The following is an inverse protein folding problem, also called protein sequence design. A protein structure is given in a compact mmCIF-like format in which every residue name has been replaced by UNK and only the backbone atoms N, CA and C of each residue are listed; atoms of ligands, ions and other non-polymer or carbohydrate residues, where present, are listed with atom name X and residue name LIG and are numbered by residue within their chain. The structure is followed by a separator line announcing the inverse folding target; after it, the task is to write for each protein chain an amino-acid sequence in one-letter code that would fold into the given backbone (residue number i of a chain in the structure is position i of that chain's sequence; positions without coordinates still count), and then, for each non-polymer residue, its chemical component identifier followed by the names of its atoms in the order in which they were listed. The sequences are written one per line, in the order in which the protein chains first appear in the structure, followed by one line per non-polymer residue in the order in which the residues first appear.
data_IF_635579583352
#
_entry.id   IF_635579583352
#
_cell.length_a   1.000
_cell.length_b   1.000
_cell.length_c   1.000
_cell.angle_alpha   90.00
_cell.angle_beta   90.00
_cell.angle_gamma   90.00
#
_symmetry.space_group_name_H-M   'P 1'
#
loop_
_entity.id
_entity.type
_entity.pdbx_description
1 polymer ?
#
# COMPACT_ATOMS: atom_id res chain seq x y z
N UNK A 1 -14.71 17.60 -8.16
CA UNK A 1 -14.10 18.97 -8.55
C UNK A 1 -12.50 19.13 -8.26
N UNK A 2 -11.85 18.50 -6.78
CA UNK A 2 -10.71 17.97 -6.45
C UNK A 2 -9.75 17.71 -7.80
N UNK A 3 -10.34 16.78 -8.80
CA UNK A 3 -9.21 16.26 -9.25
C UNK A 3 -9.40 17.02 -11.03
N UNK A 4 -10.13 18.17 -11.41
CA UNK A 4 -10.62 18.90 -12.49
C UNK A 4 -9.41 19.22 -13.28
N UNK A 5 -7.88 19.53 -12.20
CA UNK A 5 -6.96 20.10 -13.36
C UNK A 5 -6.14 18.55 -14.39
N UNK A 6 -6.45 17.48 -13.61
CA UNK A 6 -5.51 16.32 -13.88
C UNK A 6 -6.29 16.32 -15.54
N UNK A 7 -5.27 15.98 -16.30
CA UNK A 7 -5.44 15.59 -17.85
C UNK A 7 -4.68 14.26 -18.39
N UNK A 8 -4.95 13.84 -18.73
CA UNK A 8 -4.63 12.52 -19.67
C UNK A 8 -3.75 13.43 -21.10
N UNK A 9 -2.38 13.04 -21.18
CA UNK A 9 -1.76 13.40 -22.06
C UNK A 9 -1.15 11.99 -22.82
N UNK A 10 -0.75 12.57 -23.97
CA UNK A 10 -0.06 11.72 -25.13
C UNK A 10 1.15 10.80 -24.37
N UNK A 11 1.74 11.50 -23.99
CA UNK A 11 3.41 11.14 -23.66
C UNK A 11 4.22 10.57 -22.21
N UNK A 12 2.42 10.54 -21.75
CA UNK A 12 2.82 9.57 -20.63
C UNK A 12 1.76 8.35 -20.35
N UNK A 13 1.30 7.97 -21.95
CA UNK A 13 0.50 6.65 -22.15
C UNK A 13 0.89 5.55 -22.11
N UNK A 14 2.09 5.47 -22.46
CA UNK A 14 2.75 4.22 -22.59
C UNK A 14 3.11 3.85 -20.97
N UNK A 15 3.62 4.81 -20.24
CA UNK A 15 3.93 4.90 -18.68
C UNK A 15 2.52 4.30 -17.65
N UNK A 16 1.36 5.17 -18.13
CA UNK A 16 0.54 4.67 -17.24
C UNK A 16 0.06 3.32 -17.62
N UNK A 17 0.36 2.90 -18.83
CA UNK A 17 -0.30 1.59 -19.04
C UNK A 17 0.46 0.37 -18.48
N UNK A 18 1.85 0.60 -18.62
CA UNK A 18 2.75 0.00 -17.19
C UNK A 18 2.58 0.13 -15.94
N UNK A 19 2.27 1.72 -15.53
CA UNK A 19 1.75 1.19 -14.06
C UNK A 19 0.42 0.43 -13.97
N UNK A 20 -0.55 0.49 -14.62
CA UNK A 20 -2.19 -0.29 -14.76
C UNK A 20 -1.77 -1.44 -14.72
N UNK A 21 -0.43 -2.32 -15.55
CA UNK A 21 -0.43 -3.98 -15.60
C UNK A 21 0.63 -4.33 -14.91
N UNK A 22 1.39 -3.54 -14.17
CA UNK A 22 2.51 -3.66 -13.02
C UNK A 22 2.08 -3.40 -11.62
N UNK A 23 1.38 -2.44 -11.68
CA UNK A 23 1.10 -2.15 -9.75
C UNK A 23 -0.26 -1.69 -9.45
N UNK A 24 -1.01 -2.19 -10.20
CA UNK A 24 -2.83 -1.85 -10.17
C UNK A 24 -3.46 -3.55 -9.76
N UNK A 25 -3.49 -3.46 -8.15
CA UNK A 25 -3.95 -4.60 -8.06
C UNK A 25 -5.46 -5.15 -7.84
N UNK A 26 -6.20 -3.65 -8.08
CA UNK A 26 -7.66 -3.74 -8.08
C UNK A 26 -7.95 -3.16 -9.73
N UNK A 27 -9.03 -3.63 -10.29
CA UNK A 27 -9.58 -3.38 -11.86
C UNK A 27 -9.69 -1.76 -11.51
N UNK A 28 -9.02 -1.42 -12.79
CA UNK A 28 -9.39 0.10 -12.58
C UNK A 28 -10.98 0.87 -14.13
N UNK A 29 -11.73 0.93 -13.69
CA UNK A 29 -12.74 1.39 -14.50
C UNK A 29 -12.56 2.58 -15.08
N UNK A 30 -12.65 2.68 -16.02
CA UNK A 30 -11.88 3.96 -17.85
C UNK A 30 -10.66 3.50 -18.68
N UNK A 31 -10.01 2.86 -17.90
CA UNK A 31 -8.39 2.83 -18.96
C UNK A 31 -7.61 4.17 -18.72
N UNK A 32 -6.69 3.29 -19.31
CA UNK A 32 -5.60 4.87 -19.29
C UNK A 32 -6.01 6.23 -20.10
N UNK A 33 -6.63 5.88 -20.59
CA UNK A 33 -7.25 7.06 -21.89
C UNK A 33 -8.13 7.91 -20.84
N UNK A 34 -8.76 7.82 -19.72
CA UNK A 34 -9.43 8.86 -19.11
C UNK A 34 -9.08 9.48 -17.52
N UNK A 35 -9.46 10.70 -17.31
CA UNK A 35 -9.01 10.96 -16.15
C UNK A 35 -9.28 10.33 -14.90
N UNK A 36 -10.43 10.03 -14.53
CA UNK A 36 -10.89 8.82 -13.57
C UNK A 36 -9.98 7.43 -13.43
N UNK A 37 -9.30 6.71 -14.94
CA UNK A 37 -8.65 5.70 -14.55
C UNK A 37 -7.36 5.86 -14.27
N UNK A 38 -6.86 7.29 -14.97
CA UNK A 38 -5.16 8.17 -14.31
C UNK A 38 -5.57 8.32 -12.46
N UNK A 39 -6.46 8.59 -12.17
CA UNK A 39 -6.63 9.32 -10.90
C UNK A 39 -6.05 8.12 -10.36
N UNK A 40 -7.07 6.82 -10.64
CA UNK A 40 -7.36 5.36 -9.81
C UNK A 40 -5.99 4.85 -9.99
N UNK A 41 -5.09 5.03 -11.58
CA UNK A 41 -4.08 3.94 -11.78
C UNK A 41 -2.90 4.55 -10.96
N UNK A 42 -2.72 6.30 -10.71
CA UNK A 42 -1.20 6.65 -9.74
C UNK A 42 -1.79 6.45 -8.37
N UNK A 43 -3.22 6.20 -8.27
CA UNK A 43 -3.50 6.06 -6.54
C UNK A 43 -2.68 4.43 -6.00
N UNK A 44 -3.48 3.43 -7.21
CA UNK A 44 -2.56 1.88 -7.03
C UNK A 44 -1.11 2.31 -7.04
N UNK A 45 -0.81 2.90 -7.99
CA UNK A 45 0.63 2.83 -8.40
C UNK A 45 1.25 3.65 -6.65
N UNK A 46 0.58 4.92 -6.12
CA UNK A 46 1.27 5.26 -4.98
C UNK A 46 1.39 3.97 -3.86
N UNK A 47 0.02 3.58 -3.98
CA UNK A 47 0.21 2.37 -2.65
C UNK A 47 1.69 1.34 -2.68
N UNK A 48 1.46 1.32 -3.81
CA UNK A 48 2.42 0.57 -4.67
C UNK A 48 4.09 0.28 -4.74
N UNK A 49 4.06 1.75 -4.58
CA UNK A 49 5.50 2.49 -4.09
C UNK A 49 6.53 2.37 -5.44
N UNK A 50 5.56 2.36 -6.25
CA UNK A 50 6.03 2.44 -8.34
C UNK A 50 6.81 3.84 -7.79
N UNK A 51 7.71 3.42 -9.05
CA UNK A 51 8.79 4.48 -9.64
C UNK A 51 8.16 5.19 -10.76
N UNK A 52 8.16 6.19 -10.90
CA UNK A 52 7.73 7.03 -12.42
C UNK A 52 8.84 7.63 -12.58
N UNK A 53 9.15 7.60 -13.89
CA UNK A 53 9.78 8.49 -14.78
C UNK A 53 9.42 9.63 -14.97
N UNK A 54 8.48 9.92 -15.80
CA UNK A 54 7.88 11.12 -16.10
C UNK A 54 7.48 12.41 -15.01
N UNK A 55 7.75 13.02 -15.02
CA UNK A 55 7.99 14.55 -14.07
C UNK A 55 5.97 14.91 -14.26
N UNK A 56 5.62 14.73 -15.29
CA UNK A 56 4.00 14.99 -15.47
C UNK A 56 3.26 14.21 -14.48
N UNK A 57 3.45 12.52 -14.81
CA UNK A 57 2.87 11.66 -14.04
C UNK A 57 3.35 11.54 -12.65
N UNK A 58 4.64 11.82 -12.12
CA UNK A 58 5.11 12.31 -10.26
C UNK A 58 4.39 13.37 -10.18
N UNK A 59 4.10 14.67 -10.53
CA UNK A 59 3.44 15.42 -10.22
C UNK A 59 1.88 15.46 -10.04
N UNK A 60 1.32 14.43 -11.15
CA UNK A 60 -0.12 14.12 -10.83
C UNK A 60 -0.28 13.33 -9.67
N UNK A 61 0.84 12.37 -9.85
CA UNK A 61 0.17 11.72 -8.61
C UNK A 61 0.89 12.02 -6.87
N UNK A 62 0.94 13.12 -7.02
CA UNK A 62 1.34 13.79 -6.02
C UNK A 62 0.08 14.67 -5.78
N UNK A 63 -0.06 15.21 -6.49
CA UNK A 63 -1.64 16.57 -6.59
C UNK A 63 -2.64 15.07 -5.93
N UNK A 64 -2.32 13.55 -6.80
CA UNK A 64 -3.51 13.07 -6.12
C UNK A 64 -3.37 12.62 -4.67
N UNK A 65 -2.49 12.18 -4.21
CA UNK A 65 -1.97 11.93 -3.13
C UNK A 65 -2.01 13.08 -1.73
N UNK A 66 -1.88 14.32 -2.02
CA UNK A 66 -2.26 15.14 -1.26
C UNK A 66 -4.34 15.34 -1.04
N UNK A 67 -4.91 14.74 -2.02
CA UNK A 67 -6.23 14.96 -1.87
C UNK A 67 -7.03 13.73 -1.11
N UNK A 68 -6.30 12.31 -1.74
CA UNK A 68 -7.07 11.20 -2.03
C UNK A 68 -7.27 10.81 -0.48
N UNK A 69 -6.10 11.04 0.66
CA UNK A 69 -6.46 10.42 2.12
C UNK A 69 -7.74 10.98 2.76
N UNK A 70 -7.59 12.55 2.07
CA UNK A 70 -8.85 13.06 3.30
C UNK A 70 -10.00 12.86 2.35
N UNK A 71 -10.22 12.48 1.09
CA UNK A 71 -11.40 12.66 0.55
C UNK A 71 -12.36 10.88 1.43
N UNK A 72 -10.82 9.39 0.79
CA UNK A 72 -11.13 8.98 1.76
C UNK A 72 -11.90 9.01 2.83
N UNK A 73 -11.00 9.27 3.95
CA UNK A 73 -11.78 9.55 5.36
C UNK A 73 -12.53 10.18 5.64
N UNK A 74 -13.00 11.29 4.61
CA UNK A 74 -14.41 11.72 4.89
C UNK A 74 -15.42 10.93 4.25
N UNK A 75 -15.01 9.87 3.43
CA UNK A 75 -16.42 9.09 2.48
C UNK A 75 -16.28 8.36 3.82
N UNK A 76 -15.14 7.64 4.31
CA UNK A 76 -14.85 6.59 5.98
C UNK A 76 -16.03 7.52 6.90
N UNK A 77 -15.84 8.33 7.80
CA UNK A 77 -16.64 9.04 8.51
C UNK A 77 -18.33 9.34 8.46
N UNK A 78 -18.71 9.32 6.80
CA UNK A 78 -19.96 9.59 6.49
C UNK A 78 -20.60 8.23 6.68
N UNK A 79 -19.94 6.94 6.15
CA UNK A 79 -20.97 5.80 5.79
C UNK A 79 -20.62 5.14 7.27
N UNK A 80 -19.73 5.72 8.09
CA UNK A 80 -19.48 4.94 10.01
C UNK A 80 -20.73 5.78 10.57
N UNK A 81 -21.15 7.02 9.99
CA UNK A 81 -22.09 7.71 11.04
C UNK A 81 -23.46 7.24 10.25
N UNK A 82 -23.41 6.34 9.27
CA UNK A 82 -24.55 5.45 8.37
C UNK A 82 -24.73 4.11 8.86
N UNK A 83 -24.05 3.74 10.39
CA UNK A 83 -24.01 2.71 10.44
C UNK A 83 -23.72 1.59 9.25
N UNK A 84 -23.01 1.50 8.20
CA UNK A 84 -23.11 0.77 7.11
C UNK A 84 -21.87 -0.22 7.31
N UNK A 85 -22.01 -0.88 8.47
CA UNK A 85 -20.70 -1.84 8.58
C UNK A 85 -19.78 -2.19 7.23
N UNK A 86 -19.90 -2.73 6.88
CA UNK A 86 -19.20 -3.35 5.33
C UNK A 86 -18.19 -2.33 5.07
N UNK A 87 -19.52 -1.44 4.35
CA UNK A 87 -18.21 -0.19 3.66
C UNK A 87 -17.51 0.59 4.62
N UNK A 88 -17.88 0.99 5.69
CA UNK A 88 -17.30 0.99 6.57
C UNK A 88 -15.82 0.91 6.94
N UNK A 89 -15.81 -0.60 6.91
CA UNK A 89 -14.91 -1.45 7.08
C UNK A 89 -14.11 -1.36 5.87
N UNK A 90 -14.24 -1.65 4.64
CA UNK A 90 -13.67 -1.14 3.42
C UNK A 90 -12.99 -0.20 3.04
N UNK A 91 -13.69 1.20 3.67
CA UNK A 91 -13.17 2.62 3.77
C UNK A 91 -11.98 2.62 4.68
N UNK A 92 -12.09 2.10 5.54
CA UNK A 92 -10.77 2.21 7.01
C UNK A 92 -9.74 1.26 6.09
N UNK A 93 -10.26 0.55 5.19
CA UNK A 93 -8.72 -0.39 4.93
C UNK A 93 -7.83 0.53 4.14
N UNK A 94 -8.91 0.41 3.04
CA UNK A 94 -8.53 1.39 2.02
C UNK A 94 -7.73 3.25 2.51
N UNK A 95 -8.56 3.21 3.56
CA UNK A 95 -7.60 5.13 4.13
C UNK A 95 -6.14 4.39 4.74
N UNK A 96 -6.47 3.03 5.33
CA UNK A 96 -4.99 2.87 6.04
C UNK A 96 -4.00 2.79 4.86
N UNK A 97 -4.36 1.83 3.55
CA UNK A 97 -3.55 0.91 2.93
C UNK A 97 -2.92 2.56 2.15
N UNK A 98 -3.48 3.51 1.93
CA UNK A 98 -2.91 5.46 1.25
C UNK A 98 -2.12 5.72 2.30
N UNK A 99 -2.28 5.75 3.34
CA UNK A 99 -1.69 6.57 4.24
C UNK A 99 -0.59 5.58 4.55
N UNK A 100 -0.70 4.32 4.88
CA UNK A 100 0.87 3.95 4.97
C UNK A 100 1.21 3.32 3.57
N UNK A 101 1.02 3.69 2.45
CA UNK A 101 1.48 3.64 1.21
C UNK A 101 1.81 1.72 0.86
N UNK A 102 0.96 1.14 0.96
CA UNK A 102 1.08 -0.30 1.55
C UNK A 102 0.02 -0.92 1.21
N UNK A 103 -0.20 -2.12 0.35
CA UNK A 103 -1.34 -3.14 0.25
C UNK A 103 -1.48 -3.87 1.83
N UNK A 104 -2.98 -4.02 1.74
CA UNK A 104 -3.45 -4.98 3.11
C UNK A 104 -2.94 -6.18 2.76
N UNK A 105 -2.50 -6.49 1.97
CA UNK A 105 -2.03 -8.01 1.25
C UNK A 105 -0.88 -8.46 2.02
N UNK A 106 0.02 -7.40 1.97
CA UNK A 106 1.31 -7.37 2.78
C UNK A 106 1.53 -7.52 4.01
N UNK A 107 2.94 -8.03 4.44
CA UNK A 107 3.17 -8.06 5.83
C UNK A 107 3.06 -6.52 6.53
N UNK A 108 2.80 -6.82 7.62
CA UNK A 108 2.58 -5.22 8.43
C UNK A 108 4.04 -4.77 8.60
N UNK A 109 4.81 -5.60 8.58
CA UNK A 109 6.67 -5.34 8.78
C UNK A 109 7.30 -4.47 7.28
N UNK A 110 6.35 -4.18 6.83
CA UNK A 110 6.42 -2.99 5.30
C UNK A 110 6.63 -1.58 6.25
N UNK A 111 6.01 -1.44 6.95
CA UNK A 111 5.90 -0.21 7.78
C UNK A 111 7.88 0.38 8.37
N UNK A 112 8.43 -0.66 8.40
CA UNK A 112 10.10 -0.50 9.07
C UNK A 112 10.69 -0.87 7.65
N UNK A 113 10.43 -0.70 6.83
CA UNK A 113 11.05 -0.83 4.89
C UNK A 113 12.19 0.15 5.17
N UNK A 114 12.18 1.19 6.27
CA UNK A 114 13.62 2.35 6.36
C UNK A 114 14.58 1.60 6.82
N UNK A 115 14.53 0.50 7.97
CA UNK A 115 15.38 -0.33 8.65
C UNK A 115 15.47 -1.85 8.68
N UNK A 116 14.54 -2.44 7.58
CA UNK A 116 14.31 -3.99 7.62
C UNK A 116 14.63 -4.09 5.50
N UNK A 117 15.80 -4.70 5.55
CA UNK A 117 15.84 -5.18 4.44
C UNK A 117 15.30 -5.54 3.18
N UNK A 118 14.18 -4.82 1.87
CA UNK A 118 13.46 -4.91 1.26
C UNK A 118 13.57 -6.71 0.87
N UNK A 119 14.11 -7.42 0.74
CA UNK A 119 14.37 -8.60 0.31
C UNK A 119 14.30 -9.46 1.88
N UNK A 120 14.11 -9.23 3.17
CA UNK A 120 13.95 -10.10 4.02
C UNK A 120 12.05 -9.84 3.69
N UNK A 121 12.04 -8.54 3.47
CA UNK A 121 10.15 -8.55 3.79
C UNK A 121 9.36 -9.24 2.89
N UNK A 122 10.35 -9.41 1.48
CA UNK A 122 9.73 -10.22 0.78
C UNK A 122 9.80 -11.99 1.46
N UNK A 123 10.77 -12.07 1.48
CA UNK A 123 10.92 -13.27 1.87
C UNK A 123 9.76 -13.94 2.96
N UNK A 124 9.43 -12.82 3.79
CA UNK A 124 7.99 -12.78 4.79
C UNK A 124 7.19 -12.82 4.13
N UNK A 125 6.71 -11.99 3.04
CA UNK A 125 5.51 -12.02 2.50
C UNK A 125 5.42 -13.44 1.61
N UNK A 126 6.15 -13.76 1.04
CA UNK A 126 6.40 -15.09 0.19
C UNK A 126 6.17 -16.65 1.14
N UNK A 127 6.09 -16.74 2.47
CA UNK A 127 6.22 -17.21 3.25
C UNK A 127 4.66 -16.98 4.13
N UNK A 128 3.68 -15.91 3.65
CA UNK A 128 2.68 -15.75 4.56
C UNK A 128 3.29 -15.42 6.07
N UNK A 129 4.25 -14.78 6.41
CA UNK A 129 4.00 -14.46 8.32
C UNK A 129 3.38 -13.28 8.12
N UNK A 130 2.72 -13.34 9.48
CA UNK A 130 2.56 -12.75 9.95
C UNK A 130 3.11 -12.52 11.79
N UNK A 131 2.59 -11.03 12.05
CA UNK A 131 3.41 -10.76 13.42
C UNK A 131 3.21 -11.35 14.66
N UNK A 132 2.29 -12.08 14.53
CA UNK A 132 1.62 -13.05 15.82
C UNK A 132 2.54 -14.08 15.49
N UNK A 133 2.84 -15.08 14.34
CA UNK A 133 3.36 -15.84 14.64
C UNK A 133 5.09 -15.93 13.90
N UNK A 134 5.38 -14.66 14.15
CA UNK A 134 6.87 -14.36 14.02
C UNK A 134 6.82 -14.28 15.81
N UNK A 135 6.00 -13.67 16.51
CA UNK A 135 5.88 -13.67 18.17
C UNK A 135 6.23 -15.09 18.68
N UNK A 136 5.73 -15.98 18.00
CA UNK A 136 5.61 -17.51 18.95
C UNK A 136 7.17 -18.07 18.10
N UNK A 137 7.69 -17.66 16.78
CA UNK A 137 8.71 -18.80 16.75
C UNK A 137 10.00 -18.22 17.20
N UNK A 138 10.83 -19.40 17.54
CA UNK A 138 12.34 -19.11 18.11
C UNK A 138 12.90 -18.23 16.81
N UNK A 139 14.07 -17.62 17.71
CA UNK A 139 14.53 -16.25 16.62
C UNK A 139 15.83 -16.94 16.24
N UNK A 140 15.93 -18.37 16.48
CA UNK A 140 17.38 -19.15 14.93
C UNK A 140 15.94 -19.37 13.85
N UNK A 141 15.14 -20.10 14.33
CA UNK A 141 13.87 -20.27 13.34
C UNK A 141 13.43 -19.73 12.16
N UNK A 142 13.62 -18.15 12.54
CA UNK A 142 13.33 -16.87 12.05
C UNK A 142 14.51 -16.55 10.98
N UNK A 143 15.60 -16.61 11.88
CA UNK A 143 16.92 -16.48 11.22
C UNK A 143 17.31 -17.57 9.97
N UNK A 144 16.64 -18.66 10.33
CA UNK A 144 16.88 -19.94 8.90
C UNK A 144 15.82 -19.47 7.40
N UNK A 145 14.89 -18.65 8.12
CA UNK A 145 13.65 -18.56 7.54
C UNK A 145 13.89 -18.08 6.29
N UNK A 146 14.99 -16.42 6.94
CA UNK A 146 14.84 -15.64 5.79
C UNK A 146 16.82 -15.41 5.13
N UNK A 147 17.59 -16.58 5.72
CA UNK A 147 18.48 -16.61 5.26
C UNK A 147 19.24 -16.00 5.91
N UNK A 148 19.11 -15.67 7.54
CA UNK A 148 20.33 -14.32 8.28
C UNK A 148 19.61 -14.82 9.02
N UNK A 149 20.52 -15.85 10.14
CA UNK A 149 20.40 -15.94 11.82
C UNK A 149 20.61 -14.98 12.48
N UNK A 150 21.66 -14.02 11.75
CA UNK A 150 22.06 -13.16 12.75
C UNK A 150 20.89 -12.09 13.34
N UNK A 151 20.03 -12.08 12.15
CA UNK A 151 18.99 -11.12 12.13
C UNK A 151 17.21 -11.33 12.34
N UNK A 152 17.51 -12.79 12.91
CA UNK A 152 16.15 -13.03 13.60
C UNK A 152 15.32 -12.57 15.01
N UNK A 153 16.36 -11.90 15.52
CA UNK A 153 16.23 -11.30 16.61
C UNK A 153 15.63 -9.60 16.48
N UNK A 154 16.04 -9.49 15.48
CA UNK A 154 15.69 -8.05 15.35
C UNK A 154 14.25 -8.02 13.98
N UNK A 155 14.59 -9.06 13.47
CA UNK A 155 12.75 -9.69 13.03
C UNK A 155 11.90 -9.54 13.95
N UNK A 156 12.23 -9.95 14.64
CA UNK A 156 11.31 -10.40 16.40
C UNK A 156 10.51 -9.58 16.81
N UNK A 157 11.73 -8.65 17.43
CA UNK A 157 11.36 -7.37 17.78
C UNK A 157 10.71 -6.25 17.21
N UNK A 158 10.92 -6.10 15.85
CA UNK A 158 10.13 -5.36 14.47
C UNK A 158 8.61 -5.88 14.34
N UNK A 159 8.47 -6.95 14.55
CA UNK A 159 7.19 -7.75 14.75
C UNK A 159 6.45 -7.67 16.15
N UNK A 160 7.13 -7.35 17.63
CA UNK A 160 6.71 -7.01 18.60
C UNK A 160 6.36 -5.07 18.78
N UNK A 161 7.07 -4.57 18.01
CA UNK A 161 6.25 -3.45 17.71
C UNK A 161 4.84 -3.18 16.87
N UNK A 162 4.18 -4.16 16.07
CA UNK A 162 3.17 -3.95 15.62
C UNK A 162 2.16 -4.25 16.76
N UNK A 163 1.22 -2.97 17.22
CA UNK A 163 0.23 -3.12 17.99
C UNK A 163 -0.75 -4.33 17.68
N UNK A 164 -0.69 -5.66 18.89
CA UNK A 164 -1.44 -6.74 18.32
C UNK A 164 -2.42 -6.39 19.97
N UNK A 165 -4.30 -6.45 19.92
CA UNK A 165 -4.93 -6.27 21.09
C UNK A 165 -5.55 -7.84 21.29
N UNK A 166 -5.36 -8.27 22.64
CA UNK A 166 -5.95 -9.40 22.72
C UNK A 166 -7.14 -8.92 23.64
N UNK A 167 -8.27 -9.85 23.10
CA UNK A 167 -9.49 -9.48 23.19
C UNK A 167 -10.11 -10.86 24.05
#
# INVERSE_FOLDING_TARGET
DEFSQLKVRDDELEELDSLYNNHCHVPVKGGVENVHGKTNILMQAYISRAQLNSFSLISDMSYVNQNVVRLIRALFEIVLKRSWAILSSRLLRVAKMVEQRMWDTINPLWQFSQYINIEILQKLDAKQMTPERLLEMDTKDIGIMIHNTRLGKEIKTYASYIPILHM
#
